data_IF_758545449872
#
_entry.id   IF_758545449872
#
_cell.length_a   1.000
_cell.length_b   1.000
_cell.length_c   1.000
_cell.angle_alpha   90.00
_cell.angle_beta   90.00
_cell.angle_gamma   90.00
#
_symmetry.space_group_name_H-M   'P 1'
#
loop_
_entity.id
_entity.type
_entity.pdbx_description
1 polymer ?
#
# COMPACT_ATOMS: atom_id res chain seq x y z
N UNK A 1 26.00 1.41 15.68
CA UNK A 1 25.26 0.97 14.09
C UNK A 1 24.46 1.85 14.46
N UNK A 2 24.74 3.29 12.70
CA UNK A 2 24.74 3.91 12.44
C UNK A 2 22.65 3.61 11.92
N UNK A 3 21.95 4.32 12.76
CA UNK A 3 20.58 4.32 12.29
C UNK A 3 20.44 4.88 10.82
N UNK A 4 20.59 4.06 10.04
CA UNK A 4 20.18 4.47 9.02
C UNK A 4 19.07 5.32 8.77
N UNK A 5 18.99 6.67 8.20
CA UNK A 5 17.96 7.96 8.31
C UNK A 5 16.80 7.40 7.74
N UNK A 6 15.59 7.17 8.03
CA UNK A 6 14.26 6.72 7.53
C UNK A 6 14.19 7.73 6.34
N UNK A 7 14.13 7.43 5.37
CA UNK A 7 13.49 8.05 4.14
C UNK A 7 12.09 8.74 4.38
N UNK A 8 11.78 10.10 3.71
CA UNK A 8 10.47 10.58 4.09
C UNK A 8 8.90 9.59 3.74
N UNK A 9 9.33 8.74 2.92
CA UNK A 9 8.11 7.38 2.71
C UNK A 9 8.23 6.37 3.71
N UNK A 10 9.11 5.96 4.47
CA UNK A 10 9.22 5.23 5.46
C UNK A 10 8.60 5.85 7.04
N UNK A 11 8.70 7.54 6.79
CA UNK A 11 8.35 8.49 8.33
C UNK A 11 6.66 8.47 8.12
N UNK A 12 6.11 8.68 6.78
CA UNK A 12 4.71 8.94 6.77
C UNK A 12 3.97 7.20 6.71
N UNK A 13 4.61 6.27 5.96
CA UNK A 13 3.99 4.34 6.11
C UNK A 13 4.11 4.72 7.73
N UNK A 14 4.80 4.66 8.35
CA UNK A 14 4.82 4.88 10.07
C UNK A 14 3.84 5.38 10.82
N UNK A 15 3.79 6.87 10.28
CA UNK A 15 2.93 7.91 10.68
C UNK A 15 1.52 7.57 10.63
N UNK A 16 0.99 7.15 9.39
CA UNK A 16 -0.64 6.78 9.01
C UNK A 16 -0.64 5.53 9.97
N UNK A 17 0.11 4.41 9.58
CA UNK A 17 -0.01 2.96 10.43
C UNK A 17 -0.77 3.22 12.14
N UNK A 18 0.57 4.41 12.56
CA UNK A 18 0.45 4.35 13.92
C UNK A 18 -0.90 5.18 14.38
N UNK A 19 -1.37 6.25 13.53
CA UNK A 19 -2.46 6.72 13.54
C UNK A 19 -3.54 5.90 13.63
N UNK A 20 -3.58 5.20 12.59
CA UNK A 20 -4.72 3.94 12.02
C UNK A 20 -4.58 3.15 13.32
N UNK A 21 -3.78 2.79 14.01
CA UNK A 21 -3.50 1.99 15.78
C UNK A 21 -4.40 2.42 16.34
N UNK A 22 -4.23 3.52 16.92
CA UNK A 22 -4.83 4.51 18.15
C UNK A 22 -5.97 4.87 17.35
N UNK A 23 -6.54 5.06 16.71
CA UNK A 23 -8.15 5.43 16.28
C UNK A 23 -8.81 4.30 16.25
N UNK A 24 -8.29 3.15 15.62
CA UNK A 24 -9.04 1.51 16.22
C UNK A 24 -8.97 0.79 17.10
N UNK A 25 -8.01 1.66 18.34
CA UNK A 25 -7.76 0.94 19.86
C UNK A 25 -7.08 -0.04 19.48
N UNK A 26 -6.11 -0.21 18.79
CA UNK A 26 -5.12 -1.42 18.67
C UNK A 26 -3.84 -1.07 18.86
N UNK A 27 -3.08 -1.18 19.57
CA UNK A 27 -1.43 -1.87 19.45
C UNK A 27 -0.94 -1.32 18.06
N UNK A 28 0.08 -0.69 17.99
CA UNK A 28 0.87 -0.26 17.23
C UNK A 28 1.91 -1.09 16.87
N UNK A 29 2.01 -1.77 15.23
CA UNK A 29 2.66 -2.81 14.86
C UNK A 29 4.21 -2.78 15.15
N UNK A 30 4.92 -3.80 15.40
CA UNK A 30 6.24 -3.65 15.18
C UNK A 30 6.92 -2.59 13.66
N UNK A 31 7.08 -2.18 13.27
CA UNK A 31 7.17 -1.14 12.23
C UNK A 31 8.35 -2.46 11.64
N UNK A 32 9.33 -2.84 11.70
CA UNK A 32 10.12 -3.77 11.21
C UNK A 32 9.99 -4.73 10.87
N UNK A 33 8.69 -5.60 11.33
CA UNK A 33 7.73 -6.31 10.79
C UNK A 33 6.95 -5.74 9.44
N UNK A 34 6.78 -4.88 8.96
CA UNK A 34 5.65 -4.33 8.11
C UNK A 34 6.58 -4.70 6.87
N UNK A 35 6.48 -5.64 5.96
CA UNK A 35 7.00 -6.04 4.99
C UNK A 35 6.22 -5.78 3.96
N UNK A 36 5.64 -4.92 3.79
CA UNK A 36 4.63 -4.79 2.44
C UNK A 36 3.86 -3.37 2.43
N UNK A 37 4.59 -1.83 2.55
CA UNK A 37 4.00 -0.78 2.76
C UNK A 37 4.63 -0.05 1.76
N UNK A 38 3.81 0.57 0.40
CA UNK A 38 4.37 1.29 -0.09
C UNK A 38 3.55 2.56 -0.77
N UNK A 39 4.57 3.40 -0.29
CA UNK A 39 4.11 4.97 -0.75
C UNK A 39 4.77 5.52 -1.79
N UNK A 40 4.40 6.05 -3.00
CA UNK A 40 4.65 6.25 -4.06
C UNK A 40 4.45 8.30 -3.69
N UNK A 41 5.88 8.75 -4.16
CA UNK A 41 5.50 10.09 -4.26
C UNK A 41 4.57 10.70 -5.66
N UNK A 42 3.55 11.41 -5.10
CA UNK A 42 2.60 11.96 -6.76
C UNK A 42 2.64 13.28 -6.80
N UNK A 43 3.31 13.63 -7.68
CA UNK A 43 3.89 15.26 -8.49
C UNK A 43 2.67 15.81 -9.02
N UNK A 44 2.61 16.94 -8.81
CA UNK A 44 1.45 17.51 -9.28
C UNK A 44 1.58 17.56 -11.41
N UNK A 45 0.66 17.67 -11.45
CA UNK A 45 0.42 17.06 -13.18
C UNK A 45 0.39 15.53 -13.32
N UNK A 46 0.86 14.52 -12.67
CA UNK A 46 0.74 12.98 -12.70
C UNK A 46 -0.44 12.58 -13.28
N UNK A 47 -0.93 11.99 -14.41
CA UNK A 47 -2.31 11.13 -14.49
C UNK A 47 -2.23 9.98 -13.28
N UNK A 48 -3.91 9.54 -13.16
CA UNK A 48 -3.81 8.64 -12.54
C UNK A 48 -3.23 7.11 -12.98
N UNK A 49 -2.86 7.07 -14.33
CA UNK A 49 -2.51 5.72 -14.95
C UNK A 49 -0.88 5.75 -14.72
N UNK A 50 -0.45 7.19 -14.52
CA UNK A 50 1.26 6.98 -14.30
C UNK A 50 1.33 6.89 -13.02
N UNK A 51 0.38 7.44 -12.11
CA UNK A 51 0.52 6.63 -10.53
C UNK A 51 0.32 5.56 -10.03
N UNK A 52 -0.74 4.75 -10.82
CA UNK A 52 -0.74 3.35 -10.79
C UNK A 52 0.32 2.82 -11.47
N UNK A 53 0.80 3.09 -12.62
CA UNK A 53 2.04 2.34 -12.89
C UNK A 53 2.91 2.21 -11.91
N UNK A 54 3.36 3.76 -11.36
CA UNK A 54 4.31 3.64 -10.14
C UNK A 54 4.33 2.73 -9.32
N UNK A 55 3.11 3.01 -8.56
CA UNK A 55 2.35 2.05 -7.20
C UNK A 55 2.91 0.06 -7.94
N UNK A 56 2.42 0.16 -9.21
CA UNK A 56 2.55 -1.23 -8.88
C UNK A 56 4.08 -1.66 -9.49
N UNK A 57 4.78 -1.00 -9.84
CA UNK A 57 6.29 -0.93 -9.70
C UNK A 57 7.21 -1.05 -8.32
N UNK A 58 6.46 0.00 -7.40
CA UNK A 58 7.05 -0.47 -6.31
C UNK A 58 6.58 -1.46 -5.75
N UNK A 59 5.27 -2.12 -5.83
CA UNK A 59 4.87 -3.76 -5.27
C UNK A 59 5.71 -4.59 -6.04
N UNK A 60 6.21 -4.68 -7.22
CA UNK A 60 6.83 -5.63 -7.61
C UNK A 60 8.35 -5.61 -7.36
N UNK A 61 8.89 -4.26 -6.81
CA UNK A 61 10.04 -4.62 -6.84
C UNK A 61 10.37 -5.21 -4.89
N UNK A 62 8.96 -5.57 -4.31
CA UNK A 62 8.92 -6.19 -3.14
C UNK A 62 9.10 -7.78 -3.69
N UNK A 63 9.26 -8.13 -4.88
CA UNK A 63 8.36 -9.49 -5.39
C UNK A 63 7.07 -10.01 -5.42
N UNK A 64 6.58 -8.86 -4.68
CA UNK A 64 4.60 -9.15 -5.24
C UNK A 64 4.45 -9.03 -6.38
N UNK A 65 3.46 -10.22 -6.88
CA UNK A 65 2.90 -10.00 -8.23
C UNK A 65 1.24 -9.67 -8.12
N UNK A 66 1.76 -8.31 -8.57
CA UNK A 66 0.16 -7.76 -8.67
C UNK A 66 -0.18 -8.17 -10.38
N UNK A 67 -1.67 -8.38 -9.71
CA UNK A 67 -2.44 -8.82 -10.95
C UNK A 67 -3.36 -7.58 -11.02
N UNK A 68 -3.65 -7.12 -12.57
CA UNK A 68 -5.21 -6.07 -12.14
C UNK A 68 -6.21 -7.21 -12.22
N UNK A 69 -6.75 -6.93 -11.11
CA UNK A 69 -8.15 -7.10 -11.29
C UNK A 69 -9.34 -6.74 -12.04
N UNK A 70 -9.82 -7.19 -13.22
CA UNK A 70 -11.22 -6.70 -13.84
C UNK A 70 -12.36 -6.61 -12.51
N UNK A 71 -12.26 -5.66 -12.03
CA UNK A 71 -13.48 -5.33 -10.90
C UNK A 71 -14.10 -4.80 -11.90
N UNK A 72 -14.78 -6.00 -12.59
CA UNK A 72 -16.29 -5.91 -12.79
C UNK A 72 -16.98 -5.87 -11.71
N UNK A 73 -17.91 -4.57 -11.29
CA UNK A 73 -18.60 -4.86 -10.03
C UNK A 73 -19.77 -5.32 -10.83
N UNK A 74 -20.29 -6.35 -11.06
CA UNK A 74 -21.41 -7.09 -11.32
C UNK A 74 -22.06 -8.08 -10.06
N UNK A 75 -22.72 -7.67 -9.53
CA UNK A 75 -22.89 -7.68 -8.36
C UNK A 75 -24.25 -9.37 -8.30
N UNK A 76 -23.93 -9.71 -9.23
CA UNK A 76 -24.46 -11.34 -9.73
C UNK A 76 -24.03 -12.45 -9.43
N UNK A 77 -22.71 -12.14 -9.45
CA UNK A 77 -22.22 -13.42 -9.52
C UNK A 77 -21.94 -14.66 -8.24
N UNK A 78 -23.00 -14.64 -7.59
CA UNK A 78 -23.24 -15.31 -6.11
C UNK A 78 -24.05 -16.42 -5.76
N UNK A 79 -24.73 -16.22 -7.40
CA UNK A 79 -25.78 -16.97 -7.32
C UNK A 79 -25.82 -18.06 -8.74
N UNK A 80 -24.35 -18.93 -8.24
CA UNK A 80 -24.78 -19.93 -9.11
C UNK A 80 -23.82 -21.30 -8.93
N UNK A 81 -23.93 -21.52 -7.79
CA UNK A 81 -23.56 -23.17 -7.67
C UNK A 81 -25.06 -23.88 -6.85
N UNK A 82 -25.89 -24.74 -7.85
CA UNK A 82 -26.32 -25.57 -7.79
C UNK A 82 -25.39 -27.18 -7.33
#
# INVERSE_FOLDING_TARGET
MKMAEKTPERRLLEAIVTLNAINNGRPVPDMNKIHGGWVTSISPGQTREEIASNLIDAIKADGITVRSGETSNDPNQDNAKE
#
